data_IF_250943088083
#
_entry.id   IF_250943088083
#
_cell.length_a   1.000
_cell.length_b   1.000
_cell.length_c   1.000
_cell.angle_alpha   90.00
_cell.angle_beta   90.00
_cell.angle_gamma   90.00
#
_symmetry.space_group_name_H-M   'P 1'
#
loop_
_entity.id
_entity.type
_entity.pdbx_description
1 polymer ?
#
# COMPACT_ATOMS: atom_id res chain seq x y z
N UNK A 1 26.26 1.26 -63.48
CA UNK A 1 25.62 0.57 -62.22
C UNK A 1 26.18 0.76 -61.06
N UNK A 2 25.52 1.38 -60.10
CA UNK A 2 26.31 1.97 -59.10
C UNK A 2 25.17 1.75 -57.52
N UNK A 3 25.13 1.20 -57.02
CA UNK A 3 24.03 0.54 -56.03
C UNK A 3 24.66 1.64 -54.68
N UNK A 4 24.29 2.79 -54.19
CA UNK A 4 24.14 3.24 -53.07
C UNK A 4 23.31 2.54 -51.90
N UNK A 5 24.39 1.97 -50.49
CA UNK A 5 23.59 1.17 -49.56
C UNK A 5 23.09 2.59 -48.42
N UNK A 6 22.00 2.55 -48.41
CA UNK A 6 21.82 3.54 -47.42
C UNK A 6 21.07 2.40 -45.74
N UNK A 7 22.03 2.78 -44.90
CA UNK A 7 21.51 2.26 -43.44
C UNK A 7 21.03 3.16 -42.95
N UNK A 8 19.64 2.33 -42.76
CA UNK A 8 19.16 3.47 -41.79
C UNK A 8 19.39 3.05 -39.91
N UNK A 9 19.88 4.17 -39.36
CA UNK A 9 20.07 4.03 -38.18
C UNK A 9 18.59 3.75 -37.33
N UNK A 10 18.84 2.68 -36.61
CA UNK A 10 17.69 2.08 -36.03
C UNK A 10 17.13 3.06 -34.46
N UNK A 11 16.64 3.71 -34.58
CA UNK A 11 16.14 4.32 -33.48
C UNK A 11 14.99 3.07 -32.02
N UNK A 12 16.10 2.72 -31.41
CA UNK A 12 15.39 2.24 -30.21
C UNK A 12 15.03 3.42 -28.91
N UNK A 13 13.92 3.29 -28.63
CA UNK A 13 12.98 3.83 -27.46
C UNK A 13 14.55 3.43 -26.17
N UNK A 14 15.21 3.50 -25.52
CA UNK A 14 16.11 3.77 -24.24
C UNK A 14 14.71 3.59 -23.10
N UNK A 15 14.65 2.14 -23.26
CA UNK A 15 13.49 1.49 -22.06
C UNK A 15 14.54 2.04 -20.69
N UNK A 16 14.27 2.86 -20.27
CA UNK A 16 14.03 3.87 -18.91
C UNK A 16 13.73 2.92 -17.73
N UNK A 17 13.86 1.74 -17.28
CA UNK A 17 13.57 1.03 -16.27
C UNK A 17 14.41 2.01 -15.16
N UNK A 18 13.40 2.71 -14.06
CA UNK A 18 13.80 2.52 -12.90
C UNK A 18 14.09 1.68 -12.03
N UNK A 19 15.53 1.17 -12.57
CA UNK A 19 16.44 0.40 -11.17
C UNK A 19 16.93 1.09 -10.25
N UNK A 20 16.26 2.03 -9.51
CA UNK A 20 16.61 2.28 -8.13
C UNK A 20 16.41 1.76 -7.39
N UNK A 21 17.97 1.02 -6.97
CA UNK A 21 18.62 0.22 -6.01
C UNK A 21 18.59 0.57 -4.74
N UNK A 22 17.63 1.54 -4.22
CA UNK A 22 17.87 2.00 -2.82
C UNK A 22 17.01 0.85 -2.33
N UNK A 23 18.05 0.46 -1.42
CA UNK A 23 17.88 -0.40 -0.12
C UNK A 23 16.42 -0.36 0.72
N UNK A 24 15.93 1.22 0.82
CA UNK A 24 15.08 1.63 1.57
C UNK A 24 13.83 2.47 1.14
N UNK A 25 13.46 1.58 0.12
CA UNK A 25 11.89 1.89 -0.48
C UNK A 25 11.04 1.82 0.50
N UNK A 26 10.00 2.35 0.86
CA UNK A 26 8.84 2.48 1.11
C UNK A 26 7.83 1.48 0.66
N UNK A 27 6.97 1.11 1.51
CA UNK A 27 6.06 -0.23 1.57
C UNK A 27 4.93 0.68 1.11
N UNK A 28 3.86 0.20 0.91
CA UNK A 28 2.27 0.57 0.50
C UNK A 28 1.46 -1.01 0.88
N UNK A 29 0.84 -0.71 2.07
CA UNK A 29 -0.12 -1.29 2.81
C UNK A 29 -1.49 -1.02 2.80
N UNK A 30 -2.30 -2.17 2.90
CA UNK A 30 -3.66 -1.78 3.36
C UNK A 30 -3.34 -2.42 4.72
N UNK A 31 -3.90 -1.93 5.54
CA UNK A 31 -3.91 -1.48 7.07
C UNK A 31 -5.63 -2.57 7.24
N UNK A 32 -5.84 -3.22 8.19
CA UNK A 32 -7.05 -3.54 8.70
C UNK A 32 -6.90 -3.32 10.44
N UNK A 33 -7.86 -2.63 10.83
CA UNK A 33 -7.37 -2.23 12.49
C UNK A 33 -9.17 -2.23 12.86
N UNK A 34 -8.78 -3.12 14.46
CA UNK A 34 -10.16 -3.07 14.82
C UNK A 34 -10.63 -1.42 15.55
N UNK A 35 -11.89 -1.35 15.26
CA UNK A 35 -12.55 -0.12 15.59
C UNK A 35 -14.42 -0.72 16.25
N UNK A 36 -13.99 -0.45 17.17
CA UNK A 36 -15.76 -0.80 17.74
C UNK A 36 -16.15 -2.20 17.43
N UNK A 37 -15.80 -2.72 17.38
CA UNK A 37 -15.92 -4.21 16.89
C UNK A 37 -16.28 -4.76 15.80
N UNK A 38 -15.47 -3.64 14.81
CA UNK A 38 -15.48 -4.36 13.35
C UNK A 38 -13.91 -3.64 12.51
N UNK A 39 -13.67 -4.24 11.89
CA UNK A 39 -11.81 -4.06 10.69
C UNK A 39 -12.29 -2.69 10.05
N UNK A 40 -11.62 -2.03 10.38
CA UNK A 40 -11.72 -0.41 9.63
C UNK A 40 -10.08 -0.54 8.85
N UNK A 41 -10.50 -0.90 7.29
CA UNK A 41 -9.27 -0.62 6.61
C UNK A 41 -8.74 0.90 6.43
N UNK A 42 -7.33 0.84 6.34
CA UNK A 42 -6.59 2.21 5.88
C UNK A 42 -5.26 1.96 4.75
N UNK A 43 -4.92 2.83 4.06
CA UNK A 43 -4.22 2.60 3.21
C UNK A 43 -2.50 3.04 4.08
N UNK A 44 -1.74 2.34 4.28
CA UNK A 44 -0.57 2.82 4.82
C UNK A 44 0.40 2.72 4.07
N UNK A 45 1.79 3.85 4.53
CA UNK A 45 2.80 3.72 3.84
C UNK A 45 3.82 3.98 4.90
N UNK A 46 4.54 2.98 5.05
CA UNK A 46 5.65 2.75 5.96
C UNK A 46 7.64 2.45 5.70
N UNK A 47 8.45 2.51 5.57
CA UNK A 47 9.98 2.33 5.10
C UNK A 47 9.66 0.61 6.20
N UNK A 48 10.79 -0.46 4.82
CA UNK A 48 11.07 -1.38 5.41
C UNK A 48 11.49 -1.56 6.93
N UNK A 49 10.64 -2.53 7.45
CA UNK A 49 10.88 -2.69 9.15
C UNK A 49 11.09 -1.47 10.09
N UNK A 50 9.22 -0.71 10.18
CA UNK A 50 9.53 0.52 10.50
C UNK A 50 9.69 0.06 12.63
N UNK A 51 10.45 1.46 13.38
CA UNK A 51 10.72 1.29 14.09
C UNK A 51 9.46 1.69 15.32
N UNK A 52 8.92 0.50 16.01
CA UNK A 52 7.79 0.80 16.30
C UNK A 52 7.49 2.32 17.42
N UNK A 53 8.83 2.72 17.73
CA UNK A 53 8.68 4.03 18.62
C UNK A 53 8.89 5.36 18.08
N UNK A 54 8.98 5.01 16.30
CA UNK A 54 9.52 6.58 15.93
C UNK A 54 7.95 6.41 14.98
N UNK A 55 7.83 8.30 14.64
CA UNK A 55 6.80 8.51 13.66
C UNK A 55 7.76 8.56 12.71
N UNK A 56 7.31 7.10 11.70
CA UNK A 56 8.04 6.79 10.13
C UNK A 56 6.93 6.37 9.17
N UNK A 57 5.74 6.08 9.70
CA UNK A 57 4.56 5.73 8.98
C UNK A 57 3.05 6.59 8.70
N UNK A 58 3.01 6.17 7.67
CA UNK A 58 1.41 7.47 7.09
C UNK A 58 0.40 6.65 6.59
N UNK A 59 -0.74 7.14 7.46
CA UNK A 59 -2.16 6.15 7.49
C UNK A 59 -2.91 7.43 6.79
N UNK A 60 -3.77 6.92 5.77
CA UNK A 60 -4.75 7.87 5.36
C UNK A 60 -5.75 6.63 5.39
N UNK A 61 -7.32 7.07 5.19
CA UNK A 61 -7.93 6.83 5.06
C UNK A 61 -9.39 7.42 5.00
N UNK A 62 -10.53 7.10 6.12
CA UNK A 62 -11.69 7.63 6.23
C UNK A 62 -11.98 8.13 7.58
N UNK A 63 -12.66 8.93 8.29
CA UNK A 63 -12.97 8.70 9.85
C UNK A 63 -14.35 8.39 9.66
N UNK A 64 -15.06 8.25 10.87
CA UNK A 64 -16.43 7.69 11.29
C UNK A 64 -17.64 8.50 10.31
N UNK A 65 -17.15 10.23 10.03
CA UNK A 65 -18.37 11.26 9.62
C UNK A 65 -17.65 11.08 7.97
N UNK A 66 -17.20 10.48 7.47
CA UNK A 66 -16.98 10.54 6.11
C UNK A 66 -15.91 11.76 5.43
N UNK A 67 -15.21 11.66 6.07
CA UNK A 67 -14.07 12.80 6.28
C UNK A 67 -12.60 12.07 5.87
N UNK A 68 -12.02 12.83 4.84
CA UNK A 68 -10.45 12.27 4.58
C UNK A 68 -10.13 12.35 5.79
N UNK A 69 -8.55 11.77 6.27
CA UNK A 69 -7.64 11.59 6.95
C UNK A 69 -6.14 11.55 6.40
N UNK A 70 -5.06 11.80 6.37
CA UNK A 70 -4.30 11.75 6.20
C UNK A 70 -2.94 11.87 7.31
N UNK A 71 -2.47 11.45 7.77
CA UNK A 71 -1.36 11.81 9.05
C UNK A 71 -0.04 10.84 9.25
N UNK A 72 0.98 11.61 10.04
CA UNK A 72 1.73 10.36 10.28
C UNK A 72 1.60 9.76 11.63
N UNK A 73 1.79 8.84 11.95
CA UNK A 73 1.82 7.56 13.36
C UNK A 73 2.88 7.13 13.74
N UNK A 74 2.70 6.65 15.06
CA UNK A 74 3.85 6.14 15.91
C UNK A 74 3.24 4.81 15.05
N UNK A 75 4.93 4.29 14.51
CA UNK A 75 4.74 2.89 14.09
C UNK A 75 3.89 1.19 14.66
N UNK A 76 3.28 1.98 15.94
CA UNK A 76 2.70 0.92 16.69
C UNK A 76 1.06 1.29 16.92
N UNK A 77 0.47 0.00 17.17
CA UNK A 77 -1.19 0.39 17.15
C UNK A 77 -1.56 -1.01 17.60
N UNK A 78 -2.06 -1.17 19.01
CA UNK A 78 -2.36 -2.58 19.29
C UNK A 78 -3.68 -2.96 18.38
N UNK A 79 -4.53 -1.92 18.34
CA UNK A 79 -5.16 -2.06 17.17
C UNK A 79 -5.47 -2.90 15.56
N UNK A 80 -4.06 -2.91 15.45
CA UNK A 80 -3.76 -3.51 13.64
C UNK A 80 -3.98 -4.78 14.22
N UNK A 81 -4.99 -4.94 13.10
CA UNK A 81 -5.15 -6.95 12.99
C UNK A 81 -4.04 -7.35 12.01
N UNK A 82 -4.00 -6.82 11.17
CA UNK A 82 -4.08 -7.49 9.65
C UNK A 82 -3.02 -6.52 8.56
N UNK A 83 -1.89 -6.53 7.84
CA UNK A 83 -1.61 -6.00 6.87
C UNK A 83 -1.13 -6.54 5.62
N UNK A 84 -1.80 -6.45 4.29
CA UNK A 84 -1.97 -6.52 3.11
C UNK A 84 -0.74 -5.46 2.60
N UNK A 85 0.88 -6.36 2.01
CA UNK A 85 2.17 -5.93 1.15
C UNK A 85 1.08 -5.23 -0.27
N UNK A 86 0.68 -3.94 -0.57
CA UNK A 86 0.15 -4.25 -1.97
C UNK A 86 1.44 -4.08 -2.80
N UNK A 87 2.17 -2.64 -2.63
CA UNK A 87 3.29 -2.23 -4.01
C UNK A 87 4.29 -1.77 -2.70
N UNK A 88 5.75 -1.71 -3.78
CA UNK A 88 6.93 -1.01 -2.91
C UNK A 88 6.63 0.60 -3.97
N UNK A 89 6.93 1.30 -2.87
CA UNK A 89 6.86 2.79 -3.64
C UNK A 89 8.47 3.45 -4.53
N UNK A 90 8.49 3.81 -5.19
CA UNK A 90 9.31 4.73 -5.86
C UNK A 90 9.75 5.78 -4.65
N UNK A 91 11.21 5.98 -4.63
CA UNK A 91 11.79 7.33 -3.31
C UNK A 91 11.02 8.39 -3.82
N UNK A 92 11.01 8.59 -5.34
CA UNK A 92 10.39 10.01 -5.29
C UNK A 92 8.99 10.22 -4.98
N UNK A 93 8.17 9.07 -4.32
CA UNK A 93 6.81 9.03 -4.02
C UNK A 93 7.22 9.49 -2.85
N UNK A 94 6.47 10.72 -2.16
CA UNK A 94 6.52 11.20 -1.25
C UNK A 94 5.00 11.36 -0.64
N UNK A 95 5.01 11.04 0.66
CA UNK A 95 3.47 10.44 1.93
C UNK A 95 2.80 12.13 1.59
N UNK A 96 3.59 13.32 1.68
CA UNK A 96 2.93 14.47 1.88
C UNK A 96 2.25 14.62 0.17
N UNK A 97 2.93 14.29 -0.60
CA UNK A 97 2.32 14.33 -1.78
C UNK A 97 1.43 13.36 -1.75
N UNK A 98 1.53 12.13 -1.56
CA UNK A 98 0.46 11.25 -1.79
C UNK A 98 -1.04 11.89 -0.86
N UNK A 99 -0.90 12.41 0.36
CA UNK A 99 -1.95 13.11 0.95
C UNK A 99 -2.33 14.31 0.56
N UNK A 100 -1.99 15.15 -0.21
CA UNK A 100 -2.32 16.26 -1.43
C UNK A 100 -3.22 15.17 -2.41
N UNK A 101 -3.05 14.60 -2.95
CA UNK A 101 -3.27 12.91 -4.17
C UNK A 101 -4.58 12.78 -3.69
N UNK A 102 -4.98 12.24 -2.55
CA UNK A 102 -5.78 11.16 -1.75
C UNK A 102 -7.01 12.30 -1.75
N UNK A 103 -6.30 13.84 -1.26
CA UNK A 103 -7.48 14.70 -0.57
C UNK A 103 -8.23 15.56 -1.71
N UNK A 104 -7.69 15.08 -3.03
CA UNK A 104 -7.91 16.17 -4.19
C UNK A 104 -8.97 15.39 -5.24
N UNK A 105 -8.23 14.05 -4.91
CA UNK A 105 -8.60 13.13 -6.38
C UNK A 105 -9.58 12.01 -5.98
N UNK A 106 -9.10 11.43 -5.04
CA UNK A 106 -9.96 9.78 -4.43
C UNK A 106 -11.53 10.42 -3.49
N UNK A 107 -12.60 10.24 -4.61
CA UNK A 107 -14.03 10.77 -4.37
C UNK A 107 -14.03 9.70 -2.98
N UNK A 108 -14.42 10.66 -2.09
CA UNK A 108 -15.36 10.37 -0.89
C UNK A 108 -16.61 10.09 -1.04
N UNK A 109 -16.44 8.68 -1.54
CA UNK A 109 -18.14 8.22 -1.89
C UNK A 109 -18.19 6.72 -1.38
N UNK A 110 -19.06 6.54 -0.71
CA UNK A 110 -19.28 4.89 -0.10
C UNK A 110 -18.00 5.06 1.75
N UNK A 111 -17.62 3.84 1.82
CA UNK A 111 -17.20 3.38 2.99
C UNK A 111 -15.70 3.34 2.90
N UNK A 112 -15.39 3.09 3.89
CA UNK A 112 -13.53 2.81 3.86
C UNK A 112 -13.24 2.20 3.10
N UNK A 113 -13.86 0.79 2.51
CA UNK A 113 -13.90 -0.46 1.59
C UNK A 113 -13.69 0.69 0.30
N UNK A 114 -14.56 1.48 -0.09
CA UNK A 114 -14.61 1.57 -1.52
C UNK A 114 -13.39 2.62 -2.04
N UNK A 115 -13.51 3.99 -0.91
CA UNK A 115 -12.56 4.66 -0.78
C UNK A 115 -10.81 4.08 -0.81
N UNK A 116 -10.42 3.21 -0.24
CA UNK A 116 -9.18 2.39 -0.19
C UNK A 116 -8.83 1.34 -1.94
N UNK A 117 -10.02 0.95 -2.78
CA UNK A 117 -10.07 0.66 -3.29
C UNK A 117 -9.83 1.67 -4.70
N UNK A 118 -10.83 2.98 -4.71
CA UNK A 118 -10.31 3.95 -5.28
C UNK A 118 -8.99 4.40 -5.18
N UNK A 119 -8.76 4.92 -3.90
CA UNK A 119 -7.26 5.07 -3.70
C UNK A 119 -6.30 4.04 -4.63
N UNK A 120 -6.17 2.63 -4.43
CA UNK A 120 -5.66 2.09 -5.28
C UNK A 120 -5.47 1.79 -6.61
N UNK A 121 -6.80 1.84 -7.47
CA UNK A 121 -7.28 1.93 -8.57
C UNK A 121 -6.42 3.20 -9.19
N UNK A 122 -6.43 4.34 -8.75
CA UNK A 122 -5.80 5.96 -8.66
C UNK A 122 -4.35 6.12 -8.71
N UNK A 123 -4.06 5.25 -7.96
CA UNK A 123 -2.40 5.14 -7.93
C UNK A 123 -1.73 4.21 -9.07
N UNK A 124 -2.61 3.85 -9.55
CA UNK A 124 -2.10 2.21 -10.88
C UNK A 124 -2.06 3.32 -12.11
N UNK A 125 -3.61 3.95 -12.43
CA UNK A 125 -3.55 4.30 -12.99
C UNK A 125 -2.82 6.04 -13.11
N UNK A 126 -2.28 6.45 -12.47
CA UNK A 126 -1.28 7.98 -12.64
C UNK A 126 0.20 7.27 -12.15
N UNK A 127 0.25 6.10 -12.90
CA UNK A 127 1.63 4.94 -12.58
C UNK A 127 2.44 5.38 -11.47
N UNK A 128 1.80 5.78 -10.62
CA UNK A 128 2.13 5.74 -9.01
C UNK A 128 3.06 4.72 -8.27
N UNK A 129 1.90 3.80 -8.47
CA UNK A 129 2.55 2.16 -8.13
C UNK A 129 2.59 1.33 -9.69
N UNK A 130 3.03 0.24 -9.77
CA UNK A 130 2.90 0.03 -11.26
C UNK A 130 1.67 -1.47 -11.12
N UNK A 131 1.07 -1.82 -12.12
CA UNK A 131 0.10 -2.18 -12.46
C UNK A 131 0.02 -3.69 -11.52
N UNK A 132 -0.94 -4.24 -10.90
CA UNK A 132 -1.68 -5.12 -10.07
C UNK A 132 -1.95 -6.05 -10.51
N UNK A 133 -1.49 -7.49 -10.06
CA UNK A 133 -1.84 -8.77 -10.94
C UNK A 133 -3.51 -9.25 -10.69
N UNK A 134 -4.01 -8.90 -9.38
CA UNK A 134 -5.44 -8.34 -9.45
C UNK A 134 -5.84 -6.84 -9.40
N UNK A 135 -7.19 -7.25 -9.55
CA UNK A 135 -8.27 -5.76 -8.95
C UNK A 135 -7.75 -5.35 -7.84
N UNK A 136 -7.82 -3.98 -7.23
CA UNK A 136 -7.99 -3.47 -5.85
C UNK A 136 -9.04 -4.03 -5.01
N UNK A 137 -10.36 -4.70 -5.32
CA UNK A 137 -11.49 -4.82 -5.26
C UNK A 137 -10.89 -6.69 -4.33
N UNK A 138 -10.45 -7.43 -5.27
CA UNK A 138 -10.18 -8.45 -5.39
C UNK A 138 -9.08 -8.50 -4.39
N UNK A 139 -7.95 -7.58 -4.12
CA UNK A 139 -6.75 -7.73 -3.27
C UNK A 139 -7.32 -7.18 -2.28
N UNK A 140 -8.42 -6.56 -1.65
CA UNK A 140 -9.02 -6.08 -0.63
C UNK A 140 -9.82 -7.37 0.01
N UNK A 141 -10.48 -7.67 -0.31
CA UNK A 141 -11.27 -8.60 -0.35
C UNK A 141 -10.66 -10.31 0.07
N UNK A 142 -9.22 -10.48 -0.56
CA UNK A 142 -8.45 -11.28 0.14
C UNK A 142 -7.89 -10.55 1.29
N UNK A 143 -7.57 -10.05 1.30
CA UNK A 143 -6.77 -9.15 2.63
C UNK A 143 -8.02 -8.98 3.74
N UNK A 144 -9.18 -8.82 3.84
CA UNK A 144 -9.76 -8.66 4.43
C UNK A 144 -10.69 -10.18 5.44
N UNK A 145 -10.32 -11.53 4.63
CA UNK A 145 -10.48 -12.85 4.74
C UNK A 145 -9.34 -12.98 5.74
N UNK A 146 -8.21 -12.72 5.33
CA UNK A 146 -7.10 -12.86 6.12
C UNK A 146 -7.31 -12.22 7.48
N UNK A 147 -7.46 -10.71 7.24
CA UNK A 147 -7.27 -10.08 8.84
C UNK A 147 -8.97 -10.79 9.60
N UNK A 148 -9.98 -11.14 9.01
CA UNK A 148 -10.62 -11.62 9.63
C UNK A 148 -10.22 -13.63 10.23
N UNK A 149 -9.20 -14.22 9.52
CA UNK A 149 -8.93 -15.28 9.86
C UNK A 149 -8.07 -15.31 10.90
N UNK A 150 -7.36 -14.48 10.97
CA UNK A 150 -6.19 -13.20 11.90
C UNK A 150 -7.14 -12.94 13.34
N UNK A 151 -8.38 -12.45 13.22
CA UNK A 151 -9.10 -12.04 14.04
C UNK A 151 -9.66 -13.16 14.83
N UNK A 152 -10.28 -14.11 14.12
CA UNK A 152 -10.58 -15.62 14.88
C UNK A 152 -9.92 -16.06 15.82
N UNK A 153 -8.45 -16.51 15.09
CA UNK A 153 -7.42 -17.49 15.46
C UNK A 153 -6.97 -17.11 17.15
N UNK A 154 -7.53 -16.07 18.11
CA UNK A 154 -7.20 -15.71 19.24
C UNK A 154 -5.66 -15.47 19.45
N UNK A 155 -4.99 -15.90 19.12
CA UNK A 155 -3.37 -15.62 19.12
C UNK A 155 -2.78 -14.48 19.07
N UNK A 156 -3.22 -13.39 19.26
CA UNK A 156 -3.13 -11.87 18.27
C UNK A 156 -2.53 -10.95 19.20
N UNK A 157 -2.45 -11.97 20.89
CA UNK A 157 -1.45 -11.71 22.52
C UNK A 157 -0.12 -12.23 21.91
N UNK A 158 0.51 -12.74 21.23
CA UNK A 158 1.76 -13.14 21.25
C UNK A 158 2.51 -12.82 20.10
N UNK A 159 2.17 -13.10 18.52
CA UNK A 159 2.91 -12.40 17.64
C UNK A 159 3.80 -10.58 17.77
N UNK A 160 4.79 -10.57 18.08
CA UNK A 160 5.70 -9.07 18.22
C UNK A 160 5.39 -8.17 16.95
N UNK A 161 4.74 -8.85 15.85
CA UNK A 161 4.59 -8.39 14.73
C UNK A 161 3.10 -8.59 14.16
N UNK A 162 3.00 -7.31 13.30
CA UNK A 162 1.30 -7.13 12.54
C UNK A 162 1.44 -8.39 11.47
N UNK A 163 1.05 -9.43 11.65
CA UNK A 163 0.16 -10.26 10.56
C UNK A 163 0.26 -9.82 9.56
N UNK A 164 1.15 -10.27 8.25
CA UNK A 164 1.03 -9.79 7.18
C UNK A 164 0.67 -10.67 5.82
N UNK A 165 0.14 -10.31 4.95
CA UNK A 165 0.25 -11.38 3.22
C UNK A 165 0.37 -10.49 1.96
N UNK A 166 0.52 -11.03 1.03
CA UNK A 166 0.48 -10.73 0.29
C UNK A 166 -0.95 -10.21 -0.82
N UNK A 167 -0.89 -9.68 -2.09
CA UNK A 167 -1.89 -9.08 -2.75
C UNK A 167 -2.65 -10.59 -2.77
N UNK A 168 -2.17 -11.70 -2.53
CA UNK A 168 -3.64 -13.20 -3.09
C UNK A 168 -3.50 -13.65 -2.07
N UNK A 169 -3.24 -12.96 -0.84
CA UNK A 169 -4.07 -13.46 0.50
C UNK A 169 -3.17 -14.48 1.16
N UNK A 170 -1.91 -14.74 1.05
CA UNK A 170 -1.07 -16.02 1.07
C UNK A 170 -0.19 -14.93 2.31
N UNK A 171 0.04 -15.63 3.76
CA UNK A 171 0.61 -15.26 4.33
C UNK A 171 1.65 -14.74 4.06
N UNK A 172 3.27 -13.76 4.35
CA UNK A 172 4.33 -13.59 4.10
C UNK A 172 5.08 -13.64 5.54
N UNK A 173 6.03 -13.04 5.49
CA UNK A 173 6.78 -13.03 6.88
C UNK A 173 6.96 -11.33 6.77
N UNK A 174 6.44 -10.95 7.68
CA UNK A 174 5.73 -9.52 8.20
C UNK A 174 7.16 -8.59 8.80
N UNK A 175 6.75 -7.14 8.04
CA UNK A 175 8.35 -6.03 7.76
C UNK A 175 7.43 -5.46 9.34
N UNK A 176 6.29 -5.59 9.74
CA UNK A 176 6.15 -4.16 10.51
C UNK A 176 5.74 -4.61 12.17
N UNK A 177 6.09 -4.22 12.81
CA UNK A 177 6.37 -4.78 14.39
C UNK A 177 5.21 -4.01 15.08
N UNK A 178 4.73 -5.29 16.03
CA UNK A 178 3.98 -4.61 17.39
C UNK A 178 4.72 -3.91 18.95
N UNK A 179 6.13 -3.92 18.70
CA UNK A 179 7.08 -3.64 19.50
C UNK A 179 8.36 -3.69 19.46
#
# INVERSE_FOLDING_TARGET
>A
MSATFLMTASNQPLSVHPTSSQRNKSRLYILFSLSSSSLSPSLVIAPKKPDPRKVQTWRFGLKHHGSFEGRQVVNYDQRMVAAVSVSKLDPEVTSMGLSMLFSREVPVRGGAREWVCDAINMLVEKDIIPPLPLSAHSIFEKGSRFAESVQASEKSGEESSVPTCDVEGTRIRSEISRV
#
